data_IF_229771377321
#
_entry.id   IF_229771377321
#
_cell.length_a   1.000
_cell.length_b   1.000
_cell.length_c   1.000
_cell.angle_alpha   90.00
_cell.angle_beta   90.00
_cell.angle_gamma   90.00
#
_symmetry.space_group_name_H-M   'P 1'
#
loop_
_entity.id
_entity.type
_entity.pdbx_description
1 polymer ?
2 non-polymer ?
3 non-polymer ?
4 non-polymer ?
5 water ?
#
# COMPACT_ATOMS: atom_id res chain seq x y z
N UNK A 1 -0.09 10.61 -32.62
CA UNK A 1 1.21 11.26 -32.20
C UNK A 1 2.43 10.53 -32.76
N UNK A 2 3.59 11.14 -32.57
CA UNK A 2 4.87 10.57 -33.03
C UNK A 2 5.24 9.37 -32.18
N UNK A 3 5.66 8.30 -32.85
CA UNK A 3 5.98 7.03 -32.19
C UNK A 3 7.37 7.11 -31.58
N UNK A 4 7.50 6.61 -30.35
CA UNK A 4 8.81 6.42 -29.71
C UNK A 4 9.14 4.93 -29.77
N UNK A 5 10.33 4.59 -30.24
CA UNK A 5 10.85 3.22 -30.28
C UNK A 5 12.07 3.15 -29.37
N UNK A 6 12.08 2.18 -28.46
CA UNK A 6 13.20 1.95 -27.55
C UNK A 6 13.55 0.45 -27.51
N UNK A 7 14.75 0.13 -27.03
CA UNK A 7 15.13 -1.24 -26.71
C UNK A 7 15.06 -1.41 -25.19
N UNK A 8 14.05 -2.14 -24.73
CA UNK A 8 13.72 -2.28 -23.31
C UNK A 8 13.96 -3.70 -22.82
N UNK A 9 14.29 -3.82 -21.55
CA UNK A 9 14.63 -5.09 -20.91
C UNK A 9 13.41 -5.56 -20.13
N UNK A 10 12.99 -6.83 -20.31
CA UNK A 10 11.83 -7.31 -19.55
C UNK A 10 12.05 -7.31 -18.03
N UNK A 11 11.02 -6.94 -17.28
CA UNK A 11 11.09 -6.86 -15.82
C UNK A 11 11.55 -8.16 -15.19
N UNK A 12 10.94 -9.26 -15.62
CA UNK A 12 11.27 -10.61 -15.15
C UNK A 12 12.02 -11.39 -16.24
N UNK A 13 12.74 -12.43 -15.82
CA UNK A 13 13.51 -13.27 -16.74
C UNK A 13 14.89 -12.69 -16.97
N UNK A 14 15.70 -13.32 -17.86
CA UNK A 14 17.06 -12.85 -18.07
C UNK A 14 17.13 -11.58 -18.92
N UNK A 15 18.24 -10.85 -18.79
CA UNK A 15 18.44 -9.57 -19.49
C UNK A 15 18.54 -9.80 -20.98
N UNK A 16 17.39 -9.80 -21.65
CA UNK A 16 17.32 -9.95 -23.11
C UNK A 16 16.41 -8.86 -23.67
N UNK A 17 17.00 -7.71 -24.04
CA UNK A 17 16.14 -6.62 -24.46
C UNK A 17 15.42 -6.83 -25.78
N UNK A 18 14.33 -6.09 -25.95
CA UNK A 18 13.46 -6.22 -27.12
C UNK A 18 13.09 -4.82 -27.56
N UNK A 19 12.81 -4.67 -28.86
CA UNK A 19 12.30 -3.41 -29.37
C UNK A 19 10.86 -3.18 -28.89
N UNK A 20 10.59 -1.98 -28.39
CA UNK A 20 9.27 -1.63 -27.89
C UNK A 20 8.91 -0.26 -28.44
N UNK A 21 7.70 -0.16 -29.00
CA UNK A 21 7.19 1.07 -29.53
C UNK A 21 5.98 1.49 -28.70
N UNK A 22 5.91 2.79 -28.40
CA UNK A 22 4.76 3.36 -27.73
C UNK A 22 4.44 4.72 -28.27
N UNK A 23 3.26 5.21 -27.94
CA UNK A 23 2.80 6.51 -28.41
C UNK A 23 1.71 7.13 -27.48
N UNK A 24 1.30 8.34 -27.82
CA UNK A 24 0.25 9.08 -27.09
C UNK A 24 0.63 9.31 -25.63
N UNK A 25 1.80 9.91 -25.43
CA UNK A 25 2.29 10.17 -24.08
C UNK A 25 1.56 11.32 -23.40
N UNK A 26 1.20 11.08 -22.15
CA UNK A 26 0.45 12.05 -21.36
C UNK A 26 0.98 12.05 -19.93
N UNK A 27 1.35 13.23 -19.43
CA UNK A 27 1.80 13.32 -18.04
C UNK A 27 0.63 13.06 -17.13
N UNK A 28 0.79 12.14 -16.21
CA UNK A 28 -0.27 11.83 -15.24
C UNK A 28 0.12 11.96 -13.77
N UNK A 29 1.40 12.20 -13.47
CA UNK A 29 1.83 12.46 -12.10
C UNK A 29 3.27 12.94 -12.01
N UNK A 30 3.60 13.59 -10.88
CA UNK A 30 4.99 13.94 -10.57
C UNK A 30 5.27 13.87 -9.07
N UNK A 31 6.54 13.98 -8.73
CA UNK A 31 6.97 13.90 -7.34
C UNK A 31 8.45 14.18 -7.27
N UNK A 32 8.99 13.98 -6.09
CA UNK A 32 10.43 14.12 -5.89
C UNK A 32 11.20 13.15 -6.80
N UNK A 33 10.62 11.99 -7.09
CA UNK A 33 11.23 10.98 -8.00
C UNK A 33 11.44 11.40 -9.46
N UNK A 34 10.59 12.29 -9.97
CA UNK A 34 10.55 12.64 -11.39
C UNK A 34 9.10 12.70 -11.84
N UNK A 35 8.82 12.09 -12.99
CA UNK A 35 7.51 12.18 -13.64
C UNK A 35 7.00 10.80 -14.04
N UNK A 36 5.68 10.63 -14.00
CA UNK A 36 5.02 9.43 -14.51
C UNK A 36 4.14 9.84 -15.71
N UNK A 37 4.23 9.05 -16.79
CA UNK A 37 3.41 9.25 -17.99
C UNK A 37 2.46 8.09 -18.21
N UNK A 38 1.34 8.35 -18.85
CA UNK A 38 0.57 7.32 -19.52
C UNK A 38 1.07 7.24 -20.97
N UNK A 39 1.05 6.04 -21.54
CA UNK A 39 1.38 5.82 -22.95
C UNK A 39 0.65 4.60 -23.48
N UNK A 40 0.65 4.46 -24.79
CA UNK A 40 -0.05 3.35 -25.47
C UNK A 40 0.94 2.53 -26.29
N UNK A 41 1.03 1.23 -25.99
CA UNK A 41 1.90 0.31 -26.73
C UNK A 41 1.37 0.13 -28.15
N UNK A 42 2.18 0.51 -29.13
CA UNK A 42 1.77 0.46 -30.55
C UNK A 42 1.30 -0.91 -31.04
N UNK A 43 2.02 -1.97 -30.67
CA UNK A 43 1.74 -3.30 -31.21
C UNK A 43 0.45 -3.89 -30.64
N UNK A 44 0.39 -4.01 -29.33
CA UNK A 44 -0.78 -4.58 -28.64
C UNK A 44 -1.93 -3.60 -28.38
N UNK A 45 -1.64 -2.29 -28.36
CA UNK A 45 -2.66 -1.27 -28.05
C UNK A 45 -2.96 -1.06 -26.57
N UNK A 46 -2.24 -1.75 -25.67
CA UNK A 46 -2.50 -1.71 -24.24
C UNK A 46 -1.89 -0.44 -23.68
N UNK A 47 -2.58 0.16 -22.71
CA UNK A 47 -2.07 1.35 -22.05
C UNK A 47 -1.06 0.91 -21.01
N UNK A 48 -0.06 1.75 -20.79
CA UNK A 48 0.94 1.53 -19.76
C UNK A 48 1.22 2.83 -19.04
N UNK A 49 1.85 2.71 -17.87
CA UNK A 49 2.43 3.85 -17.17
C UNK A 49 3.93 3.80 -17.38
N UNK A 50 4.56 4.96 -17.55
CA UNK A 50 6.02 5.03 -17.66
C UNK A 50 6.51 5.98 -16.57
N UNK A 51 7.25 5.44 -15.61
CA UNK A 51 7.82 6.24 -14.53
C UNK A 51 9.25 6.60 -14.91
N UNK A 52 9.49 7.90 -15.10
CA UNK A 52 10.79 8.42 -15.51
C UNK A 52 11.50 9.07 -14.32
N UNK A 53 12.70 8.57 -14.01
CA UNK A 53 13.48 9.08 -12.88
C UNK A 53 14.91 9.33 -13.32
N UNK A 54 15.44 10.48 -12.90
CA UNK A 54 16.86 10.76 -13.10
C UNK A 54 17.62 9.72 -12.28
N UNK A 55 18.58 9.06 -12.92
CA UNK A 55 19.37 8.02 -12.25
C UNK A 55 20.84 8.19 -12.55
N UNK A 56 21.65 8.18 -11.49
CA UNK A 56 23.10 8.26 -11.60
C UNK A 56 23.65 7.00 -12.28
N UNK A 57 24.33 7.21 -13.40
CA UNK A 57 24.95 6.16 -14.20
C UNK A 57 25.81 5.15 -13.41
N UNK A 58 26.51 5.63 -12.39
CA UNK A 58 27.42 4.79 -11.59
C UNK A 58 26.81 4.04 -10.40
N UNK A 59 25.50 4.18 -10.17
CA UNK A 59 24.83 3.51 -9.03
C UNK A 59 23.58 2.74 -9.47
N UNK A 60 23.12 1.86 -8.59
CA UNK A 60 21.95 1.00 -8.85
C UNK A 60 20.70 1.63 -8.26
N UNK A 61 19.61 1.56 -9.01
CA UNK A 61 18.32 2.05 -8.57
C UNK A 61 17.69 1.01 -7.68
N UNK A 62 17.33 1.42 -6.46
CA UNK A 62 16.74 0.52 -5.47
C UNK A 62 15.35 0.05 -5.84
N UNK A 63 14.53 0.98 -6.32
CA UNK A 63 13.16 0.66 -6.72
C UNK A 63 13.18 -0.40 -7.82
N UNK A 64 14.04 -0.24 -8.81
CA UNK A 64 14.21 -1.25 -9.88
C UNK A 64 14.52 -2.64 -9.35
N UNK A 65 15.51 -2.75 -8.47
CA UNK A 65 15.91 -4.05 -7.93
C UNK A 65 14.72 -4.71 -7.23
N UNK A 66 13.98 -3.93 -6.45
CA UNK A 66 12.78 -4.43 -5.79
C UNK A 66 11.72 -4.83 -6.83
N UNK A 67 11.44 -3.98 -7.82
CA UNK A 67 10.42 -4.30 -8.85
C UNK A 67 10.74 -5.54 -9.70
N UNK A 68 12.02 -5.80 -9.91
CA UNK A 68 12.43 -6.95 -10.71
C UNK A 68 12.18 -8.28 -10.01
N UNK A 69 12.16 -8.27 -8.68
CA UNK A 69 11.88 -9.51 -7.92
C UNK A 69 10.41 -9.77 -7.53
N UNK A 70 9.52 -8.80 -7.74
CA UNK A 70 8.12 -8.95 -7.31
C UNK A 70 7.24 -9.47 -8.44
N UNK A 71 6.45 -10.49 -8.14
CA UNK A 71 5.50 -11.05 -9.10
C UNK A 71 4.22 -11.43 -8.34
N UNK A 72 3.22 -10.55 -8.37
CA UNK A 72 2.00 -10.74 -7.58
C UNK A 72 0.81 -10.04 -8.23
N UNK A 73 -0.35 -10.69 -8.15
CA UNK A 73 -1.57 -10.18 -8.78
C UNK A 73 -2.06 -8.85 -8.17
N UNK A 74 -1.67 -8.58 -6.92
CA UNK A 74 -2.00 -7.32 -6.23
C UNK A 74 -0.86 -6.29 -6.16
N UNK A 75 0.10 -6.41 -7.08
CA UNK A 75 1.22 -5.48 -7.20
C UNK A 75 1.37 -5.09 -8.66
N UNK A 76 1.42 -3.79 -8.95
CA UNK A 76 1.53 -3.36 -10.34
C UNK A 76 2.78 -3.97 -10.99
N UNK A 77 2.63 -4.54 -12.18
CA UNK A 77 3.72 -5.31 -12.80
C UNK A 77 4.68 -4.42 -13.56
N UNK A 78 5.97 -4.69 -13.39
CA UNK A 78 7.00 -4.09 -14.23
C UNK A 78 7.08 -4.89 -15.53
N UNK A 79 6.59 -4.30 -16.62
CA UNK A 79 6.69 -4.91 -17.94
C UNK A 79 8.11 -4.83 -18.45
N UNK A 80 8.63 -3.61 -18.51
CA UNK A 80 9.99 -3.37 -19.00
C UNK A 80 10.63 -2.22 -18.26
N UNK A 81 11.95 -2.09 -18.46
CA UNK A 81 12.66 -0.87 -18.14
C UNK A 81 13.65 -0.51 -19.24
N UNK A 82 13.88 0.79 -19.40
CA UNK A 82 14.91 1.28 -20.31
C UNK A 82 15.55 2.59 -19.86
N UNK A 83 16.72 2.87 -20.42
CA UNK A 83 17.47 4.09 -20.16
C UNK A 83 17.23 5.07 -21.32
N UNK A 84 17.11 6.35 -20.97
CA UNK A 84 17.06 7.46 -21.93
C UNK A 84 17.99 8.57 -21.45
N UNK A 85 18.45 9.38 -22.40
CA UNK A 85 19.43 10.42 -22.13
C UNK A 85 18.78 11.78 -22.16
N UNK A 86 19.22 12.63 -21.24
CA UNK A 86 18.83 14.02 -21.21
C UNK A 86 19.84 14.91 -21.95
N UNK A 87 19.49 16.18 -22.02
CA UNK A 87 20.29 17.19 -22.74
C UNK A 87 21.36 17.81 -21.83
N UNK A 88 22.24 16.97 -21.30
CA UNK A 88 23.26 17.40 -20.32
C UNK A 88 24.28 16.28 -20.03
N UNK A 89 25.48 16.67 -19.59
CA UNK A 89 26.57 15.73 -19.30
C UNK A 89 26.19 14.73 -18.20
N UNK A 90 26.20 13.45 -18.57
CA UNK A 90 25.85 12.32 -17.69
C UNK A 90 24.43 12.43 -17.08
N UNK A 91 23.49 13.00 -17.85
CA UNK A 91 22.08 13.10 -17.46
C UNK A 91 21.35 11.89 -18.05
N UNK A 92 21.24 10.84 -17.25
CA UNK A 92 20.59 9.61 -17.65
C UNK A 92 19.31 9.42 -16.84
N UNK A 93 18.25 9.01 -17.54
CA UNK A 93 16.97 8.67 -16.93
C UNK A 93 16.69 7.17 -17.00
N UNK A 94 16.21 6.62 -15.89
CA UNK A 94 15.65 5.28 -15.85
C UNK A 94 14.15 5.38 -16.09
N UNK A 95 13.67 4.57 -17.02
CA UNK A 95 12.25 4.53 -17.36
C UNK A 95 11.68 3.18 -16.99
N UNK A 96 10.66 3.19 -16.12
CA UNK A 96 10.00 1.95 -15.72
C UNK A 96 8.66 1.89 -16.45
N UNK A 97 8.48 0.87 -17.28
CA UNK A 97 7.21 0.66 -17.99
C UNK A 97 6.35 -0.35 -17.24
N UNK A 98 5.26 0.16 -16.66
CA UNK A 98 4.40 -0.59 -15.75
C UNK A 98 2.99 -0.68 -16.31
N UNK A 99 2.23 -1.62 -15.78
CA UNK A 99 0.82 -1.73 -16.10
C UNK A 99 0.05 -0.46 -15.71
N UNK A 100 -0.83 -0.04 -16.61
CA UNK A 100 -1.76 1.05 -16.37
C UNK A 100 -3.00 0.47 -15.72
N UNK A 101 -3.49 1.15 -14.67
CA UNK A 101 -4.71 0.76 -13.99
C UNK A 101 -5.58 2.03 -13.94
N UNK A 102 -6.89 1.93 -14.28
CA UNK A 102 -7.62 3.18 -14.58
C UNK A 102 -8.11 4.04 -13.40
N UNK A 103 -8.18 3.48 -12.19
CA UNK A 103 -8.68 4.21 -11.02
C UNK A 103 -7.75 4.04 -9.83
N UNK A 104 -8.07 4.76 -8.75
CA UNK A 104 -7.40 4.60 -7.46
C UNK A 104 -8.45 4.53 -6.35
N UNK A 105 -8.09 3.94 -5.21
CA UNK A 105 -8.95 3.93 -4.03
C UNK A 105 -9.24 5.37 -3.58
N UNK A 106 -8.25 6.25 -3.69
CA UNK A 106 -8.43 7.64 -3.32
C UNK A 106 -9.56 8.26 -4.14
N UNK A 107 -9.49 8.08 -5.45
CA UNK A 107 -10.49 8.65 -6.34
C UNK A 107 -11.89 8.08 -6.11
N UNK A 108 -11.96 6.78 -5.86
CA UNK A 108 -13.24 6.12 -5.63
C UNK A 108 -13.85 6.57 -4.30
N UNK A 109 -13.04 6.54 -3.26
CA UNK A 109 -13.47 7.00 -1.92
C UNK A 109 -14.01 8.44 -1.98
N UNK A 110 -13.31 9.29 -2.72
CA UNK A 110 -13.70 10.69 -2.91
C UNK A 110 -15.04 10.83 -3.60
N UNK A 111 -15.32 9.97 -4.58
CA UNK A 111 -16.64 9.98 -5.21
C UNK A 111 -17.73 9.76 -4.18
N UNK A 112 -17.55 8.78 -3.30
CA UNK A 112 -18.55 8.52 -2.26
C UNK A 112 -18.68 9.65 -1.23
N UNK A 113 -17.54 10.22 -0.83
CA UNK A 113 -17.49 11.38 0.10
C UNK A 113 -18.21 12.59 -0.43
N UNK A 114 -17.91 12.98 -1.66
CA UNK A 114 -18.57 14.11 -2.31
C UNK A 114 -20.09 13.94 -2.48
N UNK A 115 -20.54 12.71 -2.65
CA UNK A 115 -21.97 12.40 -2.70
C UNK A 115 -22.59 12.18 -1.31
N UNK A 116 -21.78 12.33 -0.25
CA UNK A 116 -22.23 12.13 1.14
C UNK A 116 -22.73 10.71 1.35
N UNK A 117 -21.99 9.75 0.80
CA UNK A 117 -22.31 8.33 0.90
C UNK A 117 -21.11 7.56 1.42
N UNK A 118 -21.36 6.40 2.00
CA UNK A 118 -20.29 5.50 2.40
C UNK A 118 -20.07 4.45 1.30
N UNK A 119 -18.81 4.11 1.09
CA UNK A 119 -18.44 3.02 0.21
C UNK A 119 -19.06 1.75 0.77
N UNK A 120 -19.81 0.98 -0.06
CA UNK A 120 -20.40 -0.27 0.49
C UNK A 120 -19.34 -1.15 1.10
N UNK A 121 -19.61 -1.82 2.23
CA UNK A 121 -18.56 -2.59 2.91
C UNK A 121 -17.98 -3.75 2.10
N UNK A 122 -18.71 -4.25 1.11
CA UNK A 122 -18.16 -5.28 0.22
C UNK A 122 -16.88 -4.79 -0.47
N UNK A 123 -16.84 -3.52 -0.88
CA UNK A 123 -15.65 -2.95 -1.52
C UNK A 123 -14.55 -2.70 -0.50
N UNK A 124 -14.94 -2.31 0.71
CA UNK A 124 -13.97 -2.13 1.81
C UNK A 124 -13.29 -3.47 2.07
N UNK A 125 -14.06 -4.55 2.11
CA UNK A 125 -13.48 -5.88 2.31
C UNK A 125 -12.56 -6.25 1.15
N UNK A 126 -13.06 -6.13 -0.08
CA UNK A 126 -12.29 -6.51 -1.26
C UNK A 126 -10.99 -5.74 -1.32
N UNK A 127 -11.05 -4.42 -1.14
CA UNK A 127 -9.88 -3.57 -1.29
C UNK A 127 -8.89 -3.82 -0.17
N UNK A 128 -9.38 -3.86 1.07
CA UNK A 128 -8.50 -4.11 2.22
C UNK A 128 -7.87 -5.49 2.19
N UNK A 129 -8.63 -6.47 1.74
CA UNK A 129 -8.12 -7.84 1.69
C UNK A 129 -6.95 -7.91 0.73
N UNK A 130 -7.12 -7.30 -0.45
CA UNK A 130 -6.08 -7.34 -1.47
C UNK A 130 -4.84 -6.53 -1.09
N UNK A 131 -5.03 -5.44 -0.35
CA UNK A 131 -3.89 -4.67 0.19
C UNK A 131 -3.08 -5.54 1.16
N UNK A 132 -3.78 -6.20 2.08
CA UNK A 132 -3.10 -7.06 3.03
C UNK A 132 -2.36 -8.23 2.36
N UNK A 133 -2.95 -8.83 1.33
CA UNK A 133 -2.23 -9.84 0.54
C UNK A 133 -0.95 -9.31 -0.07
N UNK A 134 -1.00 -8.13 -0.69
CA UNK A 134 0.19 -7.51 -1.28
C UNK A 134 1.26 -7.27 -0.23
N UNK A 135 0.85 -6.80 0.95
CA UNK A 135 1.77 -6.61 2.07
C UNK A 135 2.34 -7.92 2.60
N UNK A 136 1.49 -8.94 2.72
CA UNK A 136 1.97 -10.27 3.14
C UNK A 136 3.07 -10.78 2.20
N UNK A 137 2.87 -10.59 0.90
CA UNK A 137 3.87 -10.93 -0.11
C UNK A 137 5.18 -10.15 0.04
N UNK A 138 5.11 -8.81 0.01
CA UNK A 138 6.36 -8.02 0.06
C UNK A 138 7.10 -8.18 1.40
N UNK A 139 6.35 -8.23 2.49
CA UNK A 139 6.95 -8.46 3.81
C UNK A 139 7.67 -9.79 3.91
N UNK A 140 7.17 -10.82 3.23
CA UNK A 140 7.82 -12.14 3.18
C UNK A 140 9.23 -12.13 2.60
N UNK A 141 9.57 -11.11 1.82
CA UNK A 141 10.96 -10.86 1.37
C UNK A 141 11.76 -9.92 2.28
N UNK A 142 11.15 -9.43 3.36
CA UNK A 142 11.73 -8.40 4.21
C UNK A 142 11.57 -6.97 3.71
N UNK A 143 10.73 -6.76 2.70
CA UNK A 143 10.56 -5.46 2.06
C UNK A 143 9.39 -4.78 2.73
N UNK A 144 9.62 -3.54 3.15
CA UNK A 144 8.60 -2.67 3.73
C UNK A 144 8.35 -1.56 2.70
N UNK A 145 7.09 -1.34 2.35
CA UNK A 145 6.71 -0.39 1.31
C UNK A 145 6.97 1.07 1.73
N UNK A 146 6.56 1.43 2.94
CA UNK A 146 6.82 2.75 3.56
C UNK A 146 6.09 3.93 2.95
N UNK A 147 5.05 3.67 2.16
CA UNK A 147 4.20 4.72 1.59
C UNK A 147 2.77 4.27 1.27
N UNK A 148 2.20 3.46 2.16
CA UNK A 148 0.83 2.99 1.96
C UNK A 148 -0.12 4.16 2.19
N UNK A 149 -0.85 4.53 1.15
CA UNK A 149 -1.88 5.54 1.20
C UNK A 149 -2.85 5.27 0.03
N UNK A 150 -4.08 5.83 0.09
CA UNK A 150 -5.10 5.55 -0.93
C UNK A 150 -4.69 5.87 -2.35
N UNK A 151 -3.80 6.84 -2.49
CA UNK A 151 -3.29 7.27 -3.80
C UNK A 151 -2.36 6.25 -4.47
N UNK A 152 -1.81 5.34 -3.68
CA UNK A 152 -0.92 4.27 -4.18
C UNK A 152 -1.63 2.92 -4.28
N UNK A 153 -2.95 2.92 -4.14
CA UNK A 153 -3.77 1.74 -4.27
C UNK A 153 -4.55 1.88 -5.55
N UNK A 154 -4.07 1.24 -6.61
CA UNK A 154 -4.70 1.32 -7.91
C UNK A 154 -5.85 0.32 -7.96
N UNK A 155 -6.89 0.63 -8.73
CA UNK A 155 -7.96 -0.32 -8.90
C UNK A 155 -8.61 -0.21 -10.26
N UNK A 156 -9.06 -1.38 -10.71
CA UNK A 156 -9.86 -1.54 -11.91
C UNK A 156 -11.30 -1.69 -11.41
N UNK A 157 -12.16 -0.68 -11.65
CA UNK A 157 -13.49 -0.73 -11.01
C UNK A 157 -14.41 -1.87 -11.53
N UNK A 158 -14.20 -2.31 -12.77
CA UNK A 158 -14.99 -3.42 -13.34
C UNK A 158 -14.73 -4.78 -12.69
N UNK A 159 -13.47 -5.07 -12.40
CA UNK A 159 -13.07 -6.37 -11.83
C UNK A 159 -12.77 -6.32 -10.34
N UNK A 160 -12.71 -5.12 -9.77
CA UNK A 160 -12.41 -4.91 -8.35
C UNK A 160 -11.02 -5.44 -7.95
N UNK A 161 -10.10 -5.48 -8.90
CA UNK A 161 -8.72 -5.88 -8.63
C UNK A 161 -7.99 -4.64 -8.12
N UNK A 162 -7.31 -4.77 -6.99
CA UNK A 162 -6.45 -3.73 -6.41
C UNK A 162 -5.00 -4.08 -6.69
N UNK A 163 -4.21 -3.07 -7.05
CA UNK A 163 -2.77 -3.22 -7.26
C UNK A 163 -1.97 -2.13 -6.55
N UNK A 164 -1.06 -2.55 -5.66
CA UNK A 164 -0.14 -1.63 -5.00
C UNK A 164 0.89 -1.09 -6.00
N UNK A 165 1.11 0.23 -5.95
CA UNK A 165 2.14 0.87 -6.79
C UNK A 165 3.08 1.77 -5.96
N UNK A 166 4.07 2.33 -6.65
CA UNK A 166 5.04 3.29 -6.10
C UNK A 166 5.91 2.68 -5.01
N UNK A 167 6.98 2.01 -5.45
CA UNK A 167 7.95 1.42 -4.55
C UNK A 167 9.20 2.30 -4.39
N UNK A 168 9.07 3.60 -4.67
CA UNK A 168 10.17 4.57 -4.51
C UNK A 168 10.64 4.81 -3.08
N UNK A 169 9.78 4.53 -2.10
CA UNK A 169 10.15 4.55 -0.67
C UNK A 169 10.42 3.16 -0.08
N UNK A 170 10.21 2.10 -0.86
CA UNK A 170 10.34 0.72 -0.36
C UNK A 170 11.78 0.40 -0.03
N UNK A 171 11.97 -0.47 0.96
CA UNK A 171 13.30 -0.83 1.40
C UNK A 171 13.30 -2.16 2.13
N UNK A 172 14.34 -2.94 1.89
CA UNK A 172 14.62 -4.12 2.66
C UNK A 172 15.14 -3.70 4.06
N UNK A 173 14.31 -3.91 5.07
CA UNK A 173 14.67 -3.55 6.45
C UNK A 173 15.50 -4.62 7.11
N UNK A 174 16.64 -4.23 7.69
CA UNK A 174 17.55 -5.15 8.35
C UNK A 174 17.68 -4.76 9.82
N UNK A 175 17.51 -5.75 10.68
CA UNK A 175 17.60 -5.56 12.12
C UNK A 175 19.00 -5.08 12.46
N UNK A 176 19.07 -3.90 13.08
CA UNK A 176 20.34 -3.30 13.51
C UNK A 176 20.93 -2.28 12.56
N UNK A 177 20.27 -2.05 11.42
CA UNK A 177 20.72 -1.09 10.41
C UNK A 177 19.68 0.00 10.41
N UNK A 178 20.06 1.24 10.83
CA UNK A 178 19.04 2.27 11.01
C UNK A 178 18.37 2.74 9.74
N UNK A 179 17.20 3.32 9.91
CA UNK A 179 16.42 3.89 8.84
C UNK A 179 15.88 5.24 9.26
N UNK A 180 15.47 6.02 8.28
CA UNK A 180 14.96 7.37 8.54
C UNK A 180 13.54 7.31 9.12
N UNK A 181 13.29 8.12 10.14
CA UNK A 181 11.97 8.17 10.78
C UNK A 181 10.95 9.05 10.02
N UNK A 182 11.40 10.08 9.31
CA UNK A 182 10.49 10.97 8.56
C UNK A 182 10.22 10.31 7.25
N UNK A 183 9.25 9.41 7.26
CA UNK A 183 8.91 8.57 6.12
C UNK A 183 7.39 8.31 6.18
N UNK A 184 6.83 7.85 5.07
CA UNK A 184 5.38 7.69 4.88
C UNK A 184 4.72 9.05 4.74
N UNK A 185 3.50 9.02 4.22
CA UNK A 185 2.69 10.23 4.05
C UNK A 185 2.06 10.53 5.42
N UNK A 186 2.06 11.79 5.82
CA UNK A 186 1.75 12.19 7.20
C UNK A 186 0.54 11.53 7.84
N UNK A 187 -0.60 11.55 7.15
CA UNK A 187 -1.82 11.01 7.74
C UNK A 187 -1.75 9.53 8.04
N UNK A 188 -0.88 8.82 7.31
CA UNK A 188 -0.75 7.38 7.39
C UNK A 188 0.52 6.96 8.12
N UNK A 189 1.19 7.93 8.76
CA UNK A 189 2.45 7.70 9.43
C UNK A 189 2.29 7.08 10.83
N UNK A 190 2.96 5.96 11.03
CA UNK A 190 2.93 5.24 12.29
C UNK A 190 3.51 6.04 13.46
N UNK A 191 2.92 5.86 14.67
CA UNK A 191 3.37 6.72 15.76
C UNK A 191 4.85 6.56 16.14
N UNK A 192 5.40 5.37 15.99
CA UNK A 192 6.83 5.16 16.29
C UNK A 192 7.71 6.06 15.45
N UNK A 193 7.29 6.29 14.20
CA UNK A 193 8.01 7.19 13.30
C UNK A 193 7.95 8.64 13.77
N UNK A 194 6.80 9.05 14.28
CA UNK A 194 6.61 10.40 14.82
C UNK A 194 7.51 10.63 16.03
N UNK A 195 7.67 9.59 16.85
CA UNK A 195 8.61 9.59 17.97
C UNK A 195 10.09 9.47 17.54
N UNK A 196 10.36 9.54 16.25
CA UNK A 196 11.73 9.52 15.73
C UNK A 196 12.45 8.18 15.74
N UNK A 197 11.69 7.09 15.79
CA UNK A 197 12.31 5.76 15.81
C UNK A 197 13.04 5.47 14.50
N UNK A 198 14.25 4.95 14.61
CA UNK A 198 15.06 4.55 13.46
C UNK A 198 15.21 3.02 13.38
N UNK A 199 14.77 2.35 14.43
CA UNK A 199 14.73 0.91 14.52
C UNK A 199 13.25 0.54 14.50
N UNK A 200 12.70 0.41 13.30
CA UNK A 200 11.30 0.00 13.12
C UNK A 200 11.21 -1.17 12.16
N UNK A 201 10.03 -1.77 12.08
CA UNK A 201 9.81 -2.96 11.27
C UNK A 201 8.74 -2.70 10.22
N UNK A 202 8.43 -3.74 9.45
CA UNK A 202 7.33 -3.72 8.49
C UNK A 202 5.96 -3.46 9.06
N UNK A 203 5.79 -3.58 10.37
CA UNK A 203 4.54 -3.20 11.03
C UNK A 203 4.13 -1.71 10.83
N UNK A 204 5.04 -0.86 10.39
CA UNK A 204 4.66 0.50 9.99
C UNK A 204 3.62 0.48 8.84
N UNK A 205 3.75 -0.47 7.90
CA UNK A 205 2.79 -0.59 6.78
C UNK A 205 1.42 -1.04 7.25
N UNK A 206 1.39 -1.87 8.29
CA UNK A 206 0.16 -2.34 8.90
C UNK A 206 -0.60 -1.19 9.56
N UNK A 207 0.13 -0.28 10.22
CA UNK A 207 -0.47 0.96 10.72
C UNK A 207 -1.10 1.76 9.59
N UNK A 208 -0.36 1.94 8.51
CA UNK A 208 -0.86 2.71 7.36
C UNK A 208 -2.13 2.06 6.75
N UNK A 209 -2.12 0.74 6.62
CA UNK A 209 -3.30 -0.01 6.17
C UNK A 209 -4.50 0.19 7.09
N UNK A 210 -4.26 0.16 8.40
CA UNK A 210 -5.29 0.52 9.37
C UNK A 210 -5.87 1.91 9.13
N UNK A 211 -5.01 2.89 8.85
CA UNK A 211 -5.49 4.25 8.54
C UNK A 211 -6.36 4.27 7.26
N UNK A 212 -5.98 3.47 6.27
CA UNK A 212 -6.79 3.32 5.04
C UNK A 212 -8.15 2.71 5.36
N UNK A 213 -8.17 1.62 6.11
CA UNK A 213 -9.41 0.99 6.52
C UNK A 213 -10.35 1.96 7.24
N UNK A 214 -9.85 2.62 8.26
CA UNK A 214 -10.63 3.65 8.98
C UNK A 214 -11.17 4.75 8.06
N UNK A 215 -10.31 5.22 7.17
CA UNK A 215 -10.71 6.25 6.20
C UNK A 215 -11.88 5.80 5.30
N UNK A 216 -11.82 4.55 4.82
CA UNK A 216 -12.93 4.01 3.98
C UNK A 216 -14.21 3.83 4.77
N UNK A 217 -14.09 3.47 6.04
CA UNK A 217 -15.25 3.40 6.91
C UNK A 217 -15.83 4.77 7.32
N UNK A 218 -14.95 5.75 7.59
CA UNK A 218 -15.38 7.09 8.04
C UNK A 218 -15.81 8.04 6.93
N UNK A 219 -15.20 7.92 5.76
CA UNK A 219 -15.45 8.86 4.65
C UNK A 219 -14.41 9.98 4.56
N UNK A 220 -13.40 9.93 5.43
CA UNK A 220 -12.35 10.95 5.51
C UNK A 220 -11.19 10.42 6.34
N UNK A 221 -9.98 10.99 6.17
CA UNK A 221 -8.86 10.48 6.96
C UNK A 221 -9.14 10.56 8.47
N UNK A 222 -8.81 9.50 9.19
CA UNK A 222 -9.07 9.42 10.63
C UNK A 222 -8.10 10.31 11.46
N UNK A 223 -6.85 10.46 10.98
CA UNK A 223 -5.83 11.28 11.66
C UNK A 223 -5.24 12.38 10.77
N UNK A 224 -5.99 13.50 10.59
CA UNK A 224 -5.52 14.53 9.65
C UNK A 224 -4.66 15.60 10.32
N UNK A 225 -3.40 15.26 10.60
CA UNK A 225 -2.48 16.20 11.27
C UNK A 225 -2.03 17.30 10.32
N UNK A 226 -1.94 18.52 10.83
CA UNK A 226 -1.48 19.66 10.01
C UNK A 226 0.05 19.88 10.05
N UNK A 227 0.77 19.03 10.78
CA UNK A 227 2.23 19.06 10.85
C UNK A 227 2.71 17.73 11.40
N UNK A 228 4.01 17.51 11.33
CA UNK A 228 4.60 16.27 11.82
C UNK A 228 4.23 15.93 13.26
N UNK A 229 4.27 16.94 14.13
CA UNK A 229 3.99 16.76 15.57
C UNK A 229 2.50 16.77 15.91
N UNK A 230 1.72 17.61 15.22
CA UNK A 230 0.26 17.59 15.33
C UNK A 230 -0.36 16.24 14.86
N UNK A 231 0.34 15.51 14.00
CA UNK A 231 -0.08 14.17 13.66
C UNK A 231 -0.23 13.31 14.91
N UNK A 232 0.72 13.38 15.82
CA UNK A 232 0.62 12.65 17.09
C UNK A 232 -0.59 13.07 17.93
N UNK A 233 -0.86 14.38 17.98
CA UNK A 233 -2.04 14.94 18.68
C UNK A 233 -3.33 14.31 18.16
N UNK A 234 -3.46 14.22 16.83
CA UNK A 234 -4.64 13.60 16.19
C UNK A 234 -4.79 12.12 16.56
N UNK A 235 -3.68 11.39 16.54
CA UNK A 235 -3.67 9.99 16.96
C UNK A 235 -4.10 9.86 18.43
N UNK A 236 -3.50 10.68 19.29
CA UNK A 236 -3.83 10.71 20.72
C UNK A 236 -5.31 11.00 20.98
N UNK A 237 -5.92 11.90 20.19
CA UNK A 237 -7.35 12.21 20.37
C UNK A 237 -8.26 10.97 20.25
N UNK A 238 -7.82 9.94 19.54
CA UNK A 238 -8.58 8.69 19.41
C UNK A 238 -8.04 7.58 20.33
N UNK A 239 -6.75 7.29 20.22
CA UNK A 239 -6.14 6.21 20.98
C UNK A 239 -5.90 6.53 22.45
N UNK A 240 -5.95 7.80 22.82
CA UNK A 240 -5.55 8.21 24.14
C UNK A 240 -4.04 8.36 24.16
N UNK A 241 -3.56 8.90 25.26
CA UNK A 241 -2.13 9.07 25.49
C UNK A 241 -1.45 7.70 25.57
N UNK A 242 -0.31 7.49 24.84
CA UNK A 242 0.33 6.20 25.02
C UNK A 242 0.96 6.12 26.39
N UNK A 243 0.98 4.92 26.97
CA UNK A 243 1.62 4.70 28.28
C UNK A 243 3.13 4.71 28.10
N UNK A 244 3.84 4.78 29.22
CA UNK A 244 5.30 4.77 29.20
C UNK A 244 5.88 3.48 28.55
N UNK A 245 5.21 2.35 28.81
CA UNK A 245 5.60 1.06 28.23
C UNK A 245 5.39 1.05 26.72
N UNK A 246 4.24 1.55 26.28
CA UNK A 246 3.93 1.68 24.87
C UNK A 246 4.93 2.59 24.17
N UNK A 247 5.28 3.70 24.80
CA UNK A 247 6.29 4.61 24.26
C UNK A 247 7.63 3.91 24.12
N UNK A 248 8.03 3.17 25.14
CA UNK A 248 9.30 2.42 25.10
C UNK A 248 9.31 1.42 23.94
N UNK A 249 8.21 0.72 23.74
CA UNK A 249 8.11 -0.29 22.67
C UNK A 249 8.18 0.32 21.28
N UNK A 250 7.84 1.60 21.18
CA UNK A 250 7.99 2.32 19.94
C UNK A 250 9.44 2.71 19.61
N UNK A 251 10.40 2.42 20.51
CA UNK A 251 11.85 2.67 20.32
C UNK A 251 12.10 4.12 19.93
N UNK A 252 11.62 5.06 20.77
CA UNK A 252 11.71 6.42 20.31
C UNK A 252 13.11 7.00 20.48
N UNK A 253 13.40 8.03 19.70
CA UNK A 253 14.63 8.82 19.86
C UNK A 253 14.41 10.10 20.65
N UNK A 254 13.14 10.43 20.87
CA UNK A 254 12.75 11.57 21.69
C UNK A 254 11.28 11.41 22.03
N UNK A 255 10.89 11.95 23.18
CA UNK A 255 9.52 11.90 23.66
C UNK A 255 9.19 13.13 24.52
N UNK A 256 9.90 14.23 24.29
CA UNK A 256 9.77 15.41 25.14
C UNK A 256 8.66 16.31 24.59
N UNK A 257 7.58 15.70 24.10
CA UNK A 257 6.45 16.42 23.52
C UNK A 257 5.63 17.16 24.58
N UNK A 258 5.67 16.64 25.82
CA UNK A 258 4.95 17.21 26.98
C UNK A 258 3.44 17.21 26.74
N UNK A 259 2.92 16.04 26.36
CA UNK A 259 1.52 15.88 25.98
C UNK A 259 0.64 15.77 27.24
N UNK A 260 -0.49 16.51 27.26
CA UNK A 260 -1.41 16.34 28.39
C UNK A 260 -2.11 14.98 28.29
N UNK A 261 -2.56 14.46 29.42
CA UNK A 261 -3.21 13.15 29.42
C UNK A 261 -4.57 13.20 28.79
N UNK A 262 -4.81 12.27 27.88
CA UNK A 262 -6.07 12.18 27.17
C UNK A 262 -6.53 10.71 27.22
N UNK A 263 -7.79 10.53 27.57
CA UNK A 263 -8.43 9.22 27.59
C UNK A 263 -8.70 8.74 26.16
N UNK A 264 -8.63 7.43 25.94
CA UNK A 264 -8.98 6.84 24.64
C UNK A 264 -10.46 7.05 24.34
N UNK A 265 -10.76 7.36 23.08
CA UNK A 265 -12.14 7.47 22.63
C UNK A 265 -12.52 6.05 22.20
N UNK A 266 -13.64 5.49 22.71
CA UNK A 266 -13.98 4.11 22.34
C UNK A 266 -14.13 3.89 20.83
N UNK A 267 -13.55 2.82 20.31
CA UNK A 267 -13.60 2.51 18.87
C UNK A 267 -15.01 2.50 18.24
N UNK A 268 -16.03 2.14 19.02
CA UNK A 268 -17.39 2.07 18.53
C UNK A 268 -18.02 3.45 18.36
N UNK A 269 -17.56 4.43 19.14
CA UNK A 269 -18.01 5.82 18.99
C UNK A 269 -17.23 6.61 17.94
N UNK A 270 -16.14 6.06 17.41
CA UNK A 270 -15.38 6.71 16.32
C UNK A 270 -16.12 6.64 14.99
N UNK A 271 -16.70 5.49 14.69
CA UNK A 271 -17.37 5.26 13.40
C UNK A 271 -18.88 5.44 13.52
N UNK A 272 -19.55 5.52 12.37
CA UNK A 272 -21.01 5.71 12.31
C UNK A 272 -21.72 4.55 13.02
N UNK A 273 -22.98 4.75 13.48
CA UNK A 273 -23.60 3.68 14.27
C UNK A 273 -23.79 2.33 13.57
N UNK A 274 -23.95 2.34 12.25
CA UNK A 274 -24.18 1.09 11.51
C UNK A 274 -22.92 0.36 11.00
N UNK A 275 -21.75 0.77 11.46
CA UNK A 275 -20.51 0.13 11.07
C UNK A 275 -20.44 -1.32 11.59
N UNK A 276 -20.03 -2.28 10.73
CA UNK A 276 -20.01 -3.67 11.22
C UNK A 276 -19.04 -3.88 12.39
N UNK A 277 -19.45 -4.64 13.43
CA UNK A 277 -18.53 -4.84 14.56
C UNK A 277 -17.17 -5.40 14.15
N UNK A 278 -17.16 -6.32 13.18
CA UNK A 278 -15.88 -6.90 12.73
C UNK A 278 -14.93 -5.90 12.08
N UNK A 279 -15.48 -4.88 11.42
CA UNK A 279 -14.65 -3.82 10.88
C UNK A 279 -13.95 -3.07 12.01
N UNK A 280 -14.72 -2.80 13.06
CA UNK A 280 -14.22 -2.06 14.20
C UNK A 280 -13.13 -2.86 14.92
N UNK A 281 -13.41 -4.14 15.15
CA UNK A 281 -12.46 -5.07 15.79
C UNK A 281 -11.14 -5.15 15.02
N UNK A 282 -11.24 -5.35 13.71
CA UNK A 282 -10.05 -5.37 12.84
C UNK A 282 -9.25 -4.09 12.98
N UNK A 283 -9.95 -2.97 12.87
CA UNK A 283 -9.33 -1.64 12.97
C UNK A 283 -8.58 -1.44 14.30
N UNK A 284 -9.18 -1.86 15.40
CA UNK A 284 -8.53 -1.79 16.73
C UNK A 284 -7.24 -2.63 16.90
N UNK A 285 -7.09 -3.68 16.10
CA UNK A 285 -5.89 -4.53 16.09
C UNK A 285 -4.83 -4.10 15.07
N UNK A 286 -5.17 -3.16 14.20
CA UNK A 286 -4.20 -2.55 13.28
C UNK A 286 -3.62 -1.26 13.85
N UNK A 287 -4.49 -0.41 14.39
CA UNK A 287 -4.09 0.87 14.95
C UNK A 287 -3.77 0.75 16.43
N UNK A 288 -2.63 0.10 16.69
CA UNK A 288 -2.13 -0.18 18.04
C UNK A 288 -0.84 0.59 18.21
N UNK A 289 -0.61 1.16 19.39
CA UNK A 289 0.62 1.88 19.65
C UNK A 289 1.84 0.97 19.56
N UNK A 290 1.81 -0.14 20.30
CA UNK A 290 2.90 -1.09 20.37
C UNK A 290 3.02 -1.78 19.02
N UNK A 291 4.15 -1.56 18.28
CA UNK A 291 4.19 -2.15 16.94
C UNK A 291 3.99 -3.66 16.84
N UNK A 292 4.59 -4.40 17.76
CA UNK A 292 4.48 -5.86 17.81
C UNK A 292 3.09 -6.41 18.18
N UNK A 293 2.22 -5.56 18.73
CA UNK A 293 0.84 -5.93 19.04
C UNK A 293 -0.06 -5.95 17.81
N UNK A 294 0.34 -5.23 16.75
CA UNK A 294 -0.44 -5.16 15.53
C UNK A 294 -0.49 -6.50 14.79
N UNK A 295 -1.60 -6.73 14.08
CA UNK A 295 -1.74 -7.92 13.26
C UNK A 295 -0.70 -7.92 12.15
N UNK A 296 -0.21 -9.09 11.79
CA UNK A 296 0.58 -9.24 10.55
C UNK A 296 -0.41 -9.16 9.38
N UNK A 297 0.08 -8.83 8.17
CA UNK A 297 -0.83 -8.81 7.02
C UNK A 297 -1.60 -10.13 6.76
N UNK A 298 -0.95 -11.27 6.98
CA UNK A 298 -1.59 -12.57 6.74
C UNK A 298 -2.71 -12.86 7.76
N UNK A 299 -2.43 -12.56 9.02
CA UNK A 299 -3.43 -12.59 10.09
C UNK A 299 -4.58 -11.63 9.80
N UNK A 300 -4.30 -10.46 9.26
CA UNK A 300 -5.36 -9.53 8.85
C UNK A 300 -6.28 -10.16 7.78
N UNK A 301 -5.69 -10.77 6.75
CA UNK A 301 -6.45 -11.51 5.72
C UNK A 301 -7.39 -12.56 6.30
N UNK A 302 -6.94 -13.27 7.35
CA UNK A 302 -7.74 -14.30 8.02
C UNK A 302 -8.78 -13.78 9.03
N UNK A 303 -8.85 -12.47 9.22
CA UNK A 303 -9.81 -11.87 10.14
C UNK A 303 -11.25 -12.16 9.67
N UNK A 304 -12.16 -12.32 10.63
CA UNK A 304 -13.58 -12.58 10.32
C UNK A 304 -14.31 -11.48 9.52
N UNK A 305 -13.75 -10.28 9.49
CA UNK A 305 -14.23 -9.17 8.65
C UNK A 305 -14.25 -9.54 7.16
N UNK A 306 -13.32 -10.41 6.75
CA UNK A 306 -13.26 -10.90 5.37
C UNK A 306 -14.01 -12.23 5.09
N UNK A 307 -14.78 -12.73 6.04
CA UNK A 307 -15.54 -13.99 5.88
C UNK A 307 -16.48 -13.98 4.68
N UNK A 308 -17.13 -12.84 4.42
CA UNK A 308 -18.01 -12.69 3.25
C UNK A 308 -17.30 -13.04 1.94
N UNK A 309 -16.02 -12.68 1.84
CA UNK A 309 -15.21 -12.97 0.66
C UNK A 309 -14.94 -14.47 0.47
N UNK A 310 -14.91 -15.23 1.56
CA UNK A 310 -14.71 -16.68 1.54
C UNK A 310 -15.99 -17.48 1.30
N UNK A 311 -17.14 -16.80 1.18
CA UNK A 311 -18.42 -17.43 0.84
C UNK A 311 -18.41 -17.86 -0.63
N UNK A 312 -18.86 -19.10 -0.95
CA UNK A 312 -18.91 -19.50 -2.36
C UNK A 312 -19.91 -18.74 -3.25
N UNK A 313 -20.95 -18.15 -2.65
CA UNK A 313 -21.98 -17.38 -3.38
C UNK A 313 -21.69 -15.90 -3.59
N UNK A 314 -20.57 -15.40 -3.08
CA UNK A 314 -20.28 -13.99 -3.16
C UNK A 314 -20.06 -13.57 -4.63
N UNK A 315 -20.58 -12.39 -4.97
CA UNK A 315 -20.42 -11.79 -6.29
C UNK A 315 -20.21 -10.29 -6.12
N UNK A 316 -19.59 -9.66 -7.12
CA UNK A 316 -19.48 -8.20 -7.16
C UNK A 316 -20.86 -7.55 -7.39
N UNK A 317 -21.02 -6.26 -7.01
CA UNK A 317 -22.31 -5.61 -7.29
C UNK A 317 -22.69 -5.51 -8.78
N UNK A 318 -21.70 -5.47 -9.67
CA UNK A 318 -21.96 -5.51 -11.12
C UNK A 318 -22.37 -6.87 -11.70
N UNK A 319 -22.49 -7.89 -10.84
CA UNK A 319 -22.92 -9.23 -11.22
C UNK A 319 -21.78 -10.22 -11.43
N UNK A 320 -20.59 -9.70 -11.72
CA UNK A 320 -19.43 -10.53 -12.04
C UNK A 320 -18.86 -11.19 -10.80
N UNK A 321 -18.04 -12.21 -11.03
CA UNK A 321 -17.39 -12.95 -9.97
C UNK A 321 -16.28 -12.09 -9.35
N UNK A 322 -15.93 -12.41 -8.12
CA UNK A 322 -14.81 -11.79 -7.42
C UNK A 322 -13.49 -12.19 -8.10
N UNK A 323 -12.46 -11.33 -8.00
CA UNK A 323 -11.14 -11.74 -8.47
C UNK A 323 -10.57 -12.89 -7.62
N UNK A 324 -9.43 -13.44 -8.02
CA UNK A 324 -8.84 -14.61 -7.35
C UNK A 324 -8.18 -14.23 -6.02
N UNK A 325 -8.84 -14.59 -4.92
CA UNK A 325 -8.47 -14.15 -3.59
C UNK A 325 -7.70 -15.18 -2.76
N UNK A 326 -7.72 -16.44 -3.20
CA UNK A 326 -7.21 -17.58 -2.42
C UNK A 326 -6.10 -18.37 -3.07
N UNK A 327 -5.56 -17.89 -4.19
CA UNK A 327 -4.48 -18.62 -4.89
C UNK A 327 -3.11 -18.33 -4.26
N UNK A 328 -3.03 -18.60 -2.97
CA UNK A 328 -1.84 -18.31 -2.16
C UNK A 328 -0.69 -19.26 -2.51
N UNK A 329 0.50 -18.70 -2.69
CA UNK A 329 1.72 -19.48 -2.87
C UNK A 329 2.37 -19.73 -1.53
N UNK A 330 3.31 -20.66 -1.49
CA UNK A 330 4.08 -20.97 -0.27
C UNK A 330 4.85 -19.76 0.23
N UNK A 331 5.31 -18.90 -0.68
CA UNK A 331 5.98 -17.67 -0.32
C UNK A 331 5.03 -16.76 0.49
N UNK A 332 3.81 -16.57 0.00
CA UNK A 332 2.83 -15.70 0.65
C UNK A 332 2.45 -16.14 2.06
N UNK A 333 2.43 -17.46 2.27
CA UNK A 333 2.05 -18.08 3.54
C UNK A 333 3.22 -18.37 4.48
N UNK A 334 4.45 -18.05 4.06
CA UNK A 334 5.67 -18.48 4.77
C UNK A 334 5.73 -18.02 6.23
N UNK A 335 5.21 -16.83 6.52
CA UNK A 335 5.13 -16.30 7.88
C UNK A 335 4.32 -17.19 8.85
N UNK A 336 3.26 -17.86 8.34
CA UNK A 336 2.38 -18.68 9.17
C UNK A 336 1.55 -19.71 8.34
N UNK A 337 2.21 -20.77 7.81
CA UNK A 337 1.50 -21.72 6.93
C UNK A 337 0.20 -22.37 7.46
N UNK A 338 0.06 -22.54 8.79
CA UNK A 338 -1.22 -23.07 9.29
C UNK A 338 -2.46 -22.18 9.06
N UNK A 339 -2.29 -20.90 8.75
CA UNK A 339 -3.42 -20.04 8.39
C UNK A 339 -4.13 -20.38 7.06
N UNK A 340 -3.47 -21.15 6.20
CA UNK A 340 -4.07 -21.66 4.94
C UNK A 340 -5.44 -22.32 5.14
N UNK A 341 -5.61 -23.00 6.27
CA UNK A 341 -6.87 -23.66 6.62
C UNK A 341 -8.05 -22.69 6.68
N UNK A 342 -7.80 -21.45 7.12
CA UNK A 342 -8.79 -20.37 7.14
C UNK A 342 -8.75 -19.58 5.82
N UNK A 343 -7.55 -19.20 5.39
CA UNK A 343 -7.39 -18.40 4.16
C UNK A 343 -7.84 -19.06 2.88
N UNK A 344 -7.85 -20.39 2.84
CA UNK A 344 -8.26 -21.12 1.66
C UNK A 344 -9.49 -21.96 2.06
N UNK A 345 -10.72 -21.48 1.74
CA UNK A 345 -11.92 -22.26 2.08
C UNK A 345 -12.08 -23.50 1.17
N UNK A 346 -12.89 -24.50 1.62
CA UNK A 346 -13.11 -25.76 0.89
C UNK A 346 -13.18 -25.63 -0.62
N UNK A 347 -14.07 -24.79 -1.15
CA UNK A 347 -14.27 -24.67 -2.60
C UNK A 347 -13.08 -24.12 -3.40
N UNK A 348 -12.20 -23.38 -2.73
CA UNK A 348 -11.00 -22.83 -3.36
C UNK A 348 -9.78 -23.76 -3.31
N UNK A 349 -9.86 -24.84 -2.53
CA UNK A 349 -8.72 -25.76 -2.34
C UNK A 349 -8.36 -26.58 -3.58
N UNK A 350 -7.05 -26.83 -3.73
CA UNK A 350 -6.48 -27.69 -4.78
C UNK A 350 -5.44 -28.59 -4.14
X LIG B 1 2.70 6.66 -9.57
X LIG B 1 3.06 5.38 -9.96
X LIG B 1 4.25 4.85 -9.45
X LIG B 1 4.71 6.76 -8.27
X LIG B 1 3.55 7.37 -8.71
X LIG B 1 1.97 9.18 -8.40
X LIG B 1 2.19 4.58 -10.87
X LIG B 1 0.88 4.95 -11.09
X LIG B 1 1.95 2.71 -12.35
X LIG B 1 2.71 3.46 -11.51
X LIG B 1 -1.30 4.23 -12.42
X LIG B 1 -4.78 7.22 -12.78
X LIG B 1 -4.90 6.99 -14.27
X LIG B 1 -6.19 9.27 -13.07
X LIG B 1 -6.86 10.01 -16.70
X LIG B 1 -7.17 11.03 -18.82
X LIG B 1 5.01 5.55 -8.64
X LIG B 1 3.28 8.63 -8.29
X LIG B 1 2.08 10.68 -8.63
X LIG B 1 1.17 8.84 -7.15
X LIG B 1 0.09 4.18 -11.94
X LIG B 1 0.63 3.05 -12.57
X LIG B 1 -0.38 2.52 -13.32
X LIG B 1 -1.46 3.20 -13.21
X LIG B 1 -2.32 5.22 -12.03
X LIG B 1 -3.59 5.03 -12.43
X LIG B 1 -4.69 5.90 -12.04
X LIG B 1 -5.00 8.37 -14.94
X LIG B 1 -6.24 9.03 -14.51
X LIG B 1 -6.06 7.93 -12.33
X LIG B 1 -6.45 10.29 -15.25
X LIG B 1 -7.04 11.20 -17.41
X LIG B 1 -2.00 6.16 -11.35
X LIG C 1 16.44 5.02 4.64
X LIG C 1 15.91 5.37 3.56
X LIG C 1 15.78 4.51 5.59
X LIG C 1 17.91 5.23 4.83
X LIG D 1 1.46 -10.89 15.39
X LIG D 1 1.88 -12.19 14.94
X LIG D 1 0.69 -11.02 16.70
X LIG D 1 0.40 -9.71 17.19
X LIG D 1 1.48 -11.80 17.75
X LIG D 1 2.84 -11.31 17.93
X LIG E 1 8.39 10.92 -23.43
X LIG E 1 8.62 12.27 -23.01
X LIG E 1 8.76 9.95 -22.30
X LIG E 1 8.49 8.61 -22.75
X LIG E 1 10.24 10.10 -21.91
X LIG E 1 10.85 8.88 -21.43
#
# INVERSE_FOLDING_TARGET
SKVTTVVATPGQGPDRPQEVSYTDTKVIGNGSFGVVYQAKLCDSGELVAIKKVLQDKRFKNRELQIMRKLDHCNIVRLRYFFYSSGEKKDEVYLNLVLDYVPETVYRVARHYSRAKQTLPVIYVKLYMYQLFRSLAYIHSFGICHRDIKPQNLLLDPDTAVLKLCDFGSAKQLVRGEPNVSYICSRYYRAPELIFGATDYTSSIDVWSAGCVLAELLLGQPIFPGDSGVDQLVEIIKVLGTPTREQIREMNPNYTEFKFPQIKAHPWTKVFRPRTPPEAIALCSRLLEYTPTARLTPLEACAHSFFDELRDPNVKLPNGRDTPALFNFTTQELSSNPPLATILIPPHARI
OH8 C1 C2 C3 C5 C6 C8 C11 C12 C15 C16 C19 C23 C24 C27 C30 C32 N4 O7 C9 C10 C13 C14 N17 N18 C20 N21 C22 C25 N26 C28 C29 O31 O33
ACT C O OXT CH3
GOL C1 O1 C2 O2 C3 O3
GOL C1 O1 C2 O2 C3 O3
#
